data_IF_704139683512
#
_entry.id   IF_704139683512
#
_cell.length_a   1.000
_cell.length_b   1.000
_cell.length_c   1.000
_cell.angle_alpha   90.00
_cell.angle_beta   90.00
_cell.angle_gamma   90.00
#
_symmetry.space_group_name_H-M   'P 1'
#
loop_
_entity.id
_entity.type
_entity.pdbx_description
1 polymer ?
#
# COMPACT_ATOMS: atom_id res chain seq x y z
N UNK A 1 -10.68 -1.59 18.01
CA UNK A 1 -9.74 -0.87 17.43
C UNK A 1 -8.30 -1.68 16.78
N UNK A 2 -8.04 -0.89 15.37
CA UNK A 2 -7.40 -1.97 14.37
C UNK A 2 -5.87 -2.01 15.22
N UNK A 3 -5.20 -3.38 15.43
CA UNK A 3 -3.87 -3.62 15.99
C UNK A 3 -2.78 -2.24 15.05
N UNK A 4 -2.77 -1.74 15.53
CA UNK A 4 -1.68 -0.31 15.00
C UNK A 4 0.21 -1.27 15.00
N UNK A 5 0.20 -1.70 13.83
CA UNK A 5 1.56 -2.41 13.50
C UNK A 5 2.06 -0.84 12.96
N UNK A 6 3.38 -0.70 14.34
CA UNK A 6 4.86 0.14 13.79
C UNK A 6 5.38 -0.28 13.19
N UNK A 7 5.42 0.98 12.12
CA UNK A 7 6.70 0.47 11.20
C UNK A 7 7.57 2.07 11.00
N UNK A 8 8.50 2.15 11.29
CA UNK A 8 8.88 3.59 10.69
C UNK A 8 10.22 3.75 9.89
N UNK A 9 9.84 4.33 9.11
CA UNK A 9 10.34 4.45 7.57
C UNK A 9 11.69 5.08 7.46
N UNK A 10 11.93 5.60 8.43
CA UNK A 10 12.99 7.23 8.95
C UNK A 10 13.40 7.02 10.12
N UNK A 11 15.09 7.53 10.36
CA UNK A 11 15.20 7.66 11.73
C UNK A 11 14.79 9.46 12.04
N UNK A 12 14.68 10.06 11.20
CA UNK A 12 14.38 11.53 11.05
C UNK A 12 13.06 11.49 11.20
N UNK A 13 12.29 10.42 10.36
CA UNK A 13 10.55 10.66 10.20
C UNK A 13 9.83 9.87 11.02
N UNK A 14 8.86 10.35 11.53
CA UNK A 14 8.13 8.61 12.15
C UNK A 14 6.78 8.90 11.06
N UNK A 15 6.65 7.52 10.48
CA UNK A 15 5.80 6.92 9.61
C UNK A 15 4.61 6.06 10.48
N UNK A 16 3.62 5.90 10.90
CA UNK A 16 2.64 4.49 11.14
C UNK A 16 1.87 4.13 9.96
N UNK A 17 2.00 2.81 9.61
CA UNK A 17 0.97 2.28 8.91
C UNK A 17 -0.04 1.03 9.74
N UNK A 18 -1.45 1.76 10.02
CA UNK A 18 -2.73 0.82 10.51
C UNK A 18 -3.16 -0.11 9.77
N UNK A 19 -3.11 -1.42 10.59
CA UNK A 19 -3.40 -2.61 9.70
C UNK A 19 -4.45 -3.21 10.41
N UNK A 20 -6.08 -3.95 9.52
CA UNK A 20 -7.27 -4.42 9.67
C UNK A 20 -7.36 -5.79 9.03
N UNK A 21 -6.53 -6.65 10.24
CA UNK A 21 -6.02 -7.90 9.53
C UNK A 21 -4.75 -8.35 8.92
N UNK A 22 -4.97 -8.06 7.38
CA UNK A 22 -3.52 -8.05 6.54
C UNK A 22 -3.68 -6.86 5.58
N UNK A 23 -4.61 -6.23 5.69
CA UNK A 23 -5.08 -5.17 5.28
C UNK A 23 -4.50 -3.76 5.94
N UNK A 24 -3.88 -2.88 4.99
CA UNK A 24 -3.25 -1.40 5.33
C UNK A 24 -4.17 -0.75 5.11
N UNK A 25 -4.98 -0.38 6.05
CA UNK A 25 -6.59 0.77 6.10
C UNK A 25 -5.95 2.36 6.25
N UNK A 26 -4.93 2.78 6.53
CA UNK A 26 -4.68 3.72 6.76
C UNK A 26 -2.86 4.06 6.96
N UNK A 27 -2.52 5.50 7.39
CA UNK A 27 -1.42 6.18 7.86
C UNK A 27 -1.33 7.23 8.73
N UNK A 28 -0.59 7.18 9.66
CA UNK A 28 -0.06 8.47 10.71
C UNK A 28 1.01 9.27 10.16
N UNK A 29 1.69 9.93 9.41
CA UNK A 29 2.98 10.47 9.02
C UNK A 29 3.33 11.65 9.63
N UNK A 30 4.15 12.27 10.66
CA UNK A 30 4.90 13.26 10.76
C UNK A 30 4.88 14.21 9.26
N UNK A 31 4.66 15.22 9.25
CA UNK A 31 5.09 16.01 7.60
C UNK A 31 6.41 16.43 7.93
N UNK A 32 7.18 16.20 7.00
CA UNK A 32 8.36 16.66 7.23
C UNK A 32 8.58 18.46 7.50
N UNK A 33 10.17 19.37 7.08
CA UNK A 33 9.95 20.45 6.97
C UNK A 33 8.87 21.11 5.92
N UNK A 34 8.25 21.87 6.67
CA UNK A 34 7.59 23.23 5.23
C UNK A 34 8.29 24.30 5.56
N UNK A 35 8.48 24.90 4.09
CA UNK A 35 8.73 26.46 4.45
C UNK A 35 7.43 27.50 5.17
N UNK A 36 6.23 27.29 5.08
CA UNK A 36 5.27 27.73 6.37
C UNK A 36 6.02 26.94 8.14
N UNK A 37 6.10 27.84 8.40
CA UNK A 37 6.20 27.42 10.00
C UNK A 37 5.12 26.44 10.49
N UNK A 38 4.42 27.21 10.21
CA UNK A 38 2.29 26.40 10.75
C UNK A 38 2.66 25.17 10.49
N UNK A 39 2.93 24.77 9.07
CA UNK A 39 2.61 23.45 8.56
C UNK A 39 4.21 22.62 8.90
N UNK A 40 4.89 23.04 9.73
CA UNK A 40 6.20 22.20 10.23
C UNK A 40 5.72 21.31 11.02
N UNK A 41 6.06 19.81 10.79
CA UNK A 41 5.76 19.07 12.47
C UNK A 41 4.64 18.78 12.47
N UNK A 42 3.41 19.07 11.61
CA UNK A 42 2.14 18.54 11.70
C UNK A 42 2.21 16.78 11.66
N UNK A 43 1.23 16.22 11.83
CA UNK A 43 0.64 14.77 11.69
C UNK A 43 -0.41 14.98 10.43
N UNK A 44 -0.01 14.18 9.46
CA UNK A 44 -1.06 13.91 8.27
C UNK A 44 -1.10 12.18 8.59
N UNK A 45 -2.82 12.08 8.54
CA UNK A 45 -3.64 11.18 8.91
C UNK A 45 -4.43 10.74 7.49
N UNK A 46 -4.55 9.42 7.22
CA UNK A 46 -5.21 8.88 6.43
C UNK A 46 -6.19 7.33 6.56
N UNK A 47 -7.15 7.79 6.37
CA UNK A 47 -8.06 6.25 6.33
C UNK A 47 -8.57 6.08 5.22
N UNK A 48 -8.07 4.35 4.78
CA UNK A 48 -9.05 4.59 3.82
C UNK A 48 -7.53 3.44 2.62
N UNK A 49 -7.58 3.12 1.89
CA UNK A 49 -6.84 1.98 0.84
C UNK A 49 -7.10 2.00 -0.42
N UNK A 50 -6.00 2.30 -1.14
CA UNK A 50 -5.75 2.12 -2.46
C UNK A 50 -6.24 0.61 -3.09
N UNK A 51 -7.19 0.21 -3.91
CA UNK A 51 -7.74 1.17 -5.12
C UNK A 51 -9.05 1.76 -4.74
N UNK A 52 -9.41 1.96 -3.35
CA UNK A 52 -11.01 2.72 -2.94
C UNK A 52 -10.49 4.45 -3.70
N UNK A 53 -12.07 4.72 -4.17
CA UNK A 53 -11.59 5.94 -4.32
C UNK A 53 -11.03 7.16 -3.59
N UNK A 54 -10.54 8.09 -4.26
CA UNK A 54 -9.47 9.24 -3.21
C UNK A 54 -10.72 9.90 -2.28
N UNK A 55 -12.26 10.00 -3.10
CA UNK A 55 -13.41 10.76 -2.11
C UNK A 55 -14.09 9.77 -0.94
N UNK A 56 -13.88 8.60 -1.01
CA UNK A 56 -14.22 7.70 -0.12
C UNK A 56 -13.03 7.10 0.94
N UNK A 57 -11.80 8.21 1.30
CA UNK A 57 -10.96 7.98 1.84
C UNK A 57 -10.92 9.09 2.88
N UNK A 58 -10.80 9.29 3.95
CA UNK A 58 -10.48 10.44 5.43
C UNK A 58 -9.55 10.62 5.49
N UNK A 59 -9.14 11.93 5.44
CA UNK A 59 -7.61 12.57 5.49
C UNK A 59 -7.97 14.01 6.24
N UNK A 60 -6.72 14.23 7.16
CA UNK A 60 -6.43 15.66 7.74
C UNK A 60 -4.91 15.84 8.23
N UNK A 61 -5.02 17.02 8.85
CA UNK A 61 -3.78 17.38 9.53
C UNK A 61 -3.93 17.52 10.41
N UNK A 62 -2.97 17.80 11.90
CA UNK A 62 -3.42 17.62 12.88
C UNK A 62 -2.15 17.87 13.88
N UNK A 63 -1.90 19.08 14.72
CA UNK A 63 -0.84 19.12 15.31
C UNK A 63 0.14 18.20 16.12
N UNK A 64 -0.37 16.83 16.39
CA UNK A 64 0.17 16.09 17.58
C UNK A 64 -0.24 14.62 16.68
N UNK A 65 0.67 13.48 17.02
CA UNK A 65 0.16 12.56 16.82
C UNK A 65 -0.98 11.55 17.94
N UNK A 66 -1.02 11.92 18.84
CA UNK A 66 -2.36 11.74 19.69
C UNK A 66 -4.09 12.28 19.07
N UNK A 67 -3.63 13.41 18.50
CA UNK A 67 -4.92 14.13 18.27
C UNK A 67 -5.22 13.26 16.83
N UNK A 68 -4.07 13.26 15.69
CA UNK A 68 -4.20 12.50 14.94
C UNK A 68 -4.67 10.85 14.44
N UNK A 69 -4.10 10.18 15.80
CA UNK A 69 -4.63 9.02 16.40
C UNK A 69 -5.99 8.79 16.52
N UNK A 70 -6.95 9.95 17.57
CA UNK A 70 -8.26 9.71 17.61
C UNK A 70 -9.23 10.36 16.52
N UNK A 71 -8.89 11.24 15.72
CA UNK A 71 -9.08 11.46 14.48
C UNK A 71 -9.46 9.84 13.61
N UNK A 72 -7.91 9.47 13.15
CA UNK A 72 -8.42 8.08 12.52
C UNK A 72 -9.22 7.59 13.10
N UNK A 73 -9.18 7.18 14.81
CA UNK A 73 -9.94 6.11 14.93
C UNK A 73 -11.64 6.40 14.82
N UNK A 74 -11.86 7.69 15.10
CA UNK A 74 -13.32 8.53 14.85
C UNK A 74 -13.52 8.21 13.35
N UNK A 75 -12.76 8.16 12.51
CA UNK A 75 -12.88 7.98 10.69
C UNK A 75 -13.04 6.51 10.51
N UNK A 76 -12.20 5.43 10.92
CA UNK A 76 -12.52 4.26 10.86
C UNK A 76 -13.65 3.61 11.66
N UNK A 77 -14.39 4.22 12.29
CA UNK A 77 -15.54 4.03 13.18
C UNK A 77 -16.90 4.28 12.33
N UNK A 78 -16.68 5.04 11.30
CA UNK A 78 -17.56 5.55 10.10
C UNK A 78 -16.67 4.47 8.82
N UNK A 79 -15.74 4.63 8.56
CA UNK A 79 -15.78 4.15 7.20
C UNK A 79 -16.07 2.40 7.08
N UNK A 80 -15.45 1.70 8.00
CA UNK A 80 -15.53 0.39 8.00
C UNK A 80 -16.91 -0.33 8.00
N UNK A 81 -17.94 0.40 8.73
CA UNK A 81 -19.33 -0.35 8.18
C UNK A 81 -20.02 0.09 6.97
N UNK A 82 -19.34 0.83 6.33
CA UNK A 82 -19.90 0.98 4.52
C UNK A 82 -18.70 0.10 3.55
N UNK A 83 -17.95 -0.72 4.14
CA UNK A 83 -16.60 -1.09 3.03
C UNK A 83 -17.36 -2.69 2.98
N UNK A 84 -16.99 -3.36 2.16
CA UNK A 84 -17.71 -4.92 1.59
C UNK A 84 -16.38 -5.55 1.17
N UNK A 85 -16.43 -6.94 1.02
CA UNK A 85 -15.21 -8.06 1.31
C UNK A 85 -14.50 -8.06 0.01
N UNK A 86 -15.40 -7.54 -1.18
CA UNK A 86 -14.77 -7.29 -2.27
C UNK A 86 -13.92 -6.29 -2.61
N UNK A 87 -14.04 -4.88 -1.80
CA UNK A 87 -12.77 -4.12 -1.70
C UNK A 87 -11.41 -4.29 -0.94
N UNK A 88 -11.62 -4.69 0.32
CA UNK A 88 -10.41 -5.81 0.67
C UNK A 88 -9.59 -6.66 -0.35
N UNK A 89 -10.66 -7.23 -0.79
CA UNK A 89 -9.64 -8.32 -1.93
C UNK A 89 -9.24 -7.44 -3.04
N UNK A 90 -9.55 -6.76 -3.08
CA UNK A 90 -8.81 -5.30 -4.05
C UNK A 90 -7.47 -4.68 -4.05
N UNK A 91 -7.70 -4.80 -2.49
CA UNK A 91 -6.56 -4.49 -2.10
C UNK A 91 -5.23 -5.45 -2.00
N UNK A 92 -5.66 -6.60 -1.14
CA UNK A 92 -4.86 -7.32 -1.47
C UNK A 92 -4.33 -8.10 -2.87
N UNK A 93 -5.26 -8.22 -3.79
CA UNK A 93 -4.82 -8.05 -5.35
C UNK A 93 -3.58 -6.94 -5.71
N UNK A 94 -4.20 -5.95 -5.26
CA UNK A 94 -3.08 -5.03 -6.07
C UNK A 94 -1.91 -4.74 -5.29
N UNK A 95 -1.63 -5.02 -3.63
CA UNK A 95 -0.51 -5.64 -2.99
C UNK A 95 0.17 -6.35 -3.75
N UNK A 96 -0.12 -7.49 -3.86
CA UNK A 96 0.24 -8.75 -4.10
C UNK A 96 1.11 -8.88 -5.82
N UNK A 97 0.03 -8.15 -6.67
CA UNK A 97 0.56 -7.27 -8.11
C UNK A 97 1.73 -6.14 -7.78
N UNK A 98 1.51 -5.47 -7.10
CA UNK A 98 2.97 -4.53 -6.61
C UNK A 98 4.50 -5.22 -6.37
N UNK A 99 4.09 -6.15 -5.12
CA UNK A 99 4.87 -6.83 -5.03
C UNK A 99 6.04 -7.87 -5.84
N UNK A 100 4.50 -8.85 -7.09
CA UNK A 100 5.28 -9.56 -7.69
C UNK A 100 6.10 -8.40 -8.77
N UNK A 101 5.36 -7.49 -9.25
CA UNK A 101 5.96 -6.52 -10.42
C UNK A 101 7.48 -6.17 -9.46
N UNK A 102 7.79 -5.63 -8.36
CA UNK A 102 8.98 -5.59 -7.64
C UNK A 102 10.09 -6.66 -7.69
N UNK A 103 9.44 -7.94 -7.38
CA UNK A 103 10.14 -9.00 -7.71
C UNK A 103 10.66 -9.74 -8.84
N UNK A 104 9.85 -9.34 -10.24
CA UNK A 104 10.28 -9.04 -11.32
C UNK A 104 11.29 -7.90 -11.65
N UNK A 105 11.20 -7.01 -11.15
CA UNK A 105 12.21 -5.95 -11.86
C UNK A 105 13.49 -6.19 -11.04
N UNK A 106 13.60 -6.77 -9.65
CA UNK A 106 14.97 -7.26 -9.11
C UNK A 106 15.81 -8.75 -10.08
N UNK A 107 14.36 -9.43 -10.45
CA UNK A 107 14.91 -10.65 -11.50
C UNK A 107 15.55 -9.79 -12.31
N UNK A 108 16.13 -8.55 -12.70
CA UNK A 108 15.96 -7.86 -14.41
C UNK A 108 14.87 -7.64 -15.08
N UNK A 109 13.59 -8.30 -15.23
CA UNK A 109 12.90 -7.83 -16.15
C UNK A 109 12.01 -6.80 -16.16
N UNK A 110 13.14 -5.32 -15.65
CA UNK A 110 12.41 -4.44 -15.87
C UNK A 110 12.31 -3.65 -17.51
N UNK A 111 11.10 -3.89 -17.74
CA UNK A 111 10.38 -2.94 -19.02
C UNK A 111 10.94 -1.73 -19.25
N UNK A 112 11.76 -1.17 -20.32
CA UNK A 112 12.11 0.02 -20.58
C UNK A 112 10.97 0.97 -21.18
N UNK A 113 9.63 0.54 -21.55
CA UNK A 113 8.29 1.65 -22.44
C UNK A 113 7.25 0.76 -21.15
N UNK A 114 7.37 -0.60 -20.12
CA UNK A 114 5.93 -0.78 -19.38
C UNK A 114 5.07 -1.40 -20.50
N UNK A 115 4.82 -2.45 -21.57
CA UNK A 115 4.09 -2.96 -22.47
C UNK A 115 4.77 -4.34 -22.80
N UNK A 116 4.20 -4.86 -22.66
CA UNK A 116 4.79 -6.16 -23.43
C UNK A 116 5.05 -7.44 -22.90
N UNK A 117 4.91 -8.54 -23.14
CA UNK A 117 5.28 -9.99 -23.11
C UNK A 117 6.46 -10.02 -22.57
N UNK A 118 6.54 -10.85 -21.45
CA UNK A 118 8.00 -11.60 -20.90
C UNK A 118 7.92 -13.32 -21.10
N UNK A 119 9.32 -13.80 -21.48
CA UNK A 119 9.57 -14.58 -21.51
C UNK A 119 9.91 -15.39 -20.34
N UNK A 120 9.16 -16.81 -19.70
CA UNK A 120 9.93 -17.38 -18.43
C UNK A 120 10.65 -18.19 -19.09
N UNK A 121 11.80 -19.23 -17.83
CA UNK A 121 12.72 -19.60 -17.84
C UNK A 121 11.55 -21.29 -18.70
N UNK A 122 10.48 -21.22 -18.40
CA UNK A 122 9.90 -22.53 -18.77
C UNK A 122 9.83 -22.24 -20.56
N UNK A 123 9.90 -21.23 -21.13
CA UNK A 123 9.74 -21.20 -22.94
C UNK A 123 8.37 -20.04 -23.12
N UNK A 124 7.82 -20.01 -22.12
CA UNK A 124 5.97 -19.60 -22.31
C UNK A 124 6.62 -18.05 -22.26
N UNK A 125 5.76 -17.29 -23.13
CA UNK A 125 6.00 -15.64 -23.35
C UNK A 125 4.18 -15.53 -22.64
N UNK A 126 4.29 -14.32 -21.28
CA UNK A 126 3.70 -14.29 -20.67
C UNK A 126 3.06 -12.47 -20.40
N UNK A 127 1.73 -11.80 -20.56
CA UNK A 127 1.76 -10.33 -20.10
C UNK A 127 1.96 -10.24 -18.77
N UNK A 128 2.91 -9.39 -18.06
CA UNK A 128 2.89 -9.49 -16.38
C UNK A 128 1.87 -8.39 -16.37
N UNK A 129 1.13 -7.67 -17.02
CA UNK A 129 0.11 -6.93 -16.42
C UNK A 129 -1.35 -8.12 -16.01
N UNK A 130 -1.14 -9.02 -16.83
CA UNK A 130 -2.37 -9.86 -16.63
C UNK A 130 -2.16 -10.79 -14.99
N UNK A 131 -2.96 -10.76 -14.06
CA UNK A 131 -2.77 -11.05 -12.73
C UNK A 131 -2.49 -12.08 -12.82
N UNK A 132 -3.42 -13.33 -13.25
CA UNK A 132 -3.46 -14.80 -13.57
C UNK A 132 -1.79 -15.28 -14.30
N UNK A 133 -1.41 -14.71 -15.15
CA UNK A 133 -0.52 -14.93 -15.82
C UNK A 133 0.74 -14.94 -15.24
N UNK A 134 0.69 -13.73 -14.59
CA UNK A 134 2.07 -13.45 -13.48
C UNK A 134 2.16 -14.31 -12.40
N UNK A 135 1.06 -14.92 -12.31
CA UNK A 135 1.18 -15.68 -10.98
C UNK A 135 1.71 -17.32 -11.11
N UNK A 136 0.90 -17.42 -12.48
CA UNK A 136 1.71 -18.97 -12.67
C UNK A 136 3.14 -18.86 -13.00
N UNK A 137 3.63 -17.98 -12.95
CA UNK A 137 5.26 -18.00 -13.95
C UNK A 137 6.10 -17.19 -12.88
N UNK A 138 5.62 -15.94 -12.02
CA UNK A 138 6.47 -15.53 -11.26
C UNK A 138 7.56 -16.37 -10.25
N UNK A 139 7.15 -17.29 -9.87
CA UNK A 139 8.08 -18.14 -9.22
C UNK A 139 8.98 -19.21 -9.97
N UNK A 140 8.91 -19.46 -11.66
CA UNK A 140 9.87 -19.67 -12.33
C UNK A 140 11.45 -19.04 -12.44
N UNK A 141 10.73 -17.32 -12.76
CA UNK A 141 11.75 -16.64 -12.69
C UNK A 141 12.39 -16.18 -11.29
N UNK A 142 11.65 -16.15 -10.31
CA UNK A 142 11.85 -15.52 -8.97
C UNK A 142 12.83 -16.65 -8.02
N UNK A 143 11.87 -17.65 -8.33
CA UNK A 143 12.33 -18.81 -7.06
C UNK A 143 11.70 -18.79 -5.98
N UNK A 144 10.91 -17.68 -5.71
CA UNK A 144 9.89 -17.75 -4.86
C UNK A 144 8.23 -17.98 -4.93
N UNK A 145 7.65 -18.43 -3.99
CA UNK A 145 6.63 -18.28 -4.28
C UNK A 145 5.62 -16.74 -4.67
N UNK A 146 4.42 -16.34 -5.20
CA UNK A 146 3.88 -15.36 -5.43
C UNK A 146 3.88 -15.18 -4.33
N UNK A 147 4.31 -13.29 -4.17
CA UNK A 147 4.11 -12.54 -3.01
C UNK A 147 2.92 -12.27 -2.55
N UNK A 148 3.24 -12.16 -1.09
CA UNK A 148 1.54 -12.33 0.09
C UNK A 148 0.75 -10.90 -0.39
#
# INVERSE_FOLDING_TARGET
MPELTRHRTDDRQETWTIRYGDVDVGTIAQQDWDPNPERSGVWKWSCGFYPLHPDECFRGETPDFATAHAAFAAAWKVFLPQRIDTEFEAWRRQKQWTANKYALWNAGFCNKLGRGPIQCSCGTMFDPSIHEETMAHIGHITGRAPGP
#
